data_IF_943911767313
#
_entry.id   IF_943911767313
#
_cell.length_a   1.000
_cell.length_b   1.000
_cell.length_c   1.000
_cell.angle_alpha   90.00
_cell.angle_beta   90.00
_cell.angle_gamma   90.00
#
_symmetry.space_group_name_H-M   'P 1'
#
loop_
_entity.id
_entity.type
_entity.pdbx_description
1 polymer ?
#
# COMPACT_ATOMS: atom_id res chain seq x y z
N UNK A 1 10.99 9.60 15.13
CA UNK A 1 9.83 8.62 15.32
C UNK A 1 10.28 8.00 14.14
N UNK A 2 10.24 6.79 13.77
CA UNK A 2 10.66 5.88 12.55
C UNK A 2 9.12 6.07 11.50
N UNK A 3 9.58 7.00 10.29
CA UNK A 3 8.35 6.59 9.11
C UNK A 3 9.09 5.53 8.53
N UNK A 4 9.47 4.33 9.31
CA UNK A 4 10.12 3.18 8.96
C UNK A 4 8.63 2.27 7.83
N UNK A 5 9.23 1.53 6.87
CA UNK A 5 8.16 1.06 5.90
C UNK A 5 8.71 -0.71 6.62
N UNK A 6 7.84 -1.18 7.14
CA UNK A 6 7.80 -2.46 7.72
C UNK A 6 7.14 -3.26 6.64
N UNK A 7 7.86 -5.19 6.61
CA UNK A 7 7.04 -5.97 5.41
C UNK A 7 6.74 -7.18 6.48
N UNK A 8 5.15 -7.55 6.20
CA UNK A 8 4.93 -8.32 7.46
C UNK A 8 4.47 -9.49 6.32
N UNK A 9 4.78 -10.94 6.79
CA UNK A 9 4.00 -11.45 5.45
C UNK A 9 2.28 -12.13 5.82
N UNK A 10 2.00 -12.11 4.91
CA UNK A 10 0.19 -12.24 5.23
C UNK A 10 -0.05 -13.58 5.23
N UNK A 11 -1.41 -13.29 6.23
CA UNK A 11 -1.73 -14.43 6.88
C UNK A 11 -3.26 -14.99 6.05
N UNK A 12 -3.67 -16.20 5.44
CA UNK A 12 -4.57 -16.09 4.13
C UNK A 12 -4.81 -17.71 5.10
N UNK A 13 -6.51 -18.09 5.22
CA UNK A 13 -6.93 -18.91 6.15
C UNK A 13 -6.50 -19.59 7.68
N UNK A 14 -5.74 -18.53 8.10
CA UNK A 14 -4.49 -18.79 9.62
C UNK A 14 -3.56 -19.49 8.92
N UNK A 15 -2.71 -19.59 7.98
CA UNK A 15 -1.75 -20.11 7.49
C UNK A 15 -0.89 -18.76 6.81
N UNK A 16 0.46 -18.88 6.97
CA UNK A 16 1.51 -17.37 6.78
C UNK A 16 2.25 -17.46 4.92
N UNK A 17 1.62 -16.60 4.69
CA UNK A 17 2.07 -17.25 3.09
C UNK A 17 3.34 -16.51 2.92
N UNK A 18 4.50 -17.13 2.48
CA UNK A 18 5.69 -16.98 2.51
C UNK A 18 6.56 -15.80 1.77
N UNK A 19 5.43 -15.60 0.61
CA UNK A 19 6.00 -15.27 -0.82
C UNK A 19 5.01 -13.88 -0.84
N UNK A 20 4.08 -13.31 0.15
CA UNK A 20 3.21 -12.68 0.09
C UNK A 20 3.45 -11.55 1.24
N UNK A 21 3.68 -10.20 1.19
CA UNK A 21 3.95 -9.06 2.15
C UNK A 21 3.16 -8.16 2.49
N UNK A 22 2.56 -7.97 3.38
CA UNK A 22 1.94 -6.54 3.72
C UNK A 22 3.03 -5.64 4.09
N UNK A 23 2.77 -4.70 3.26
CA UNK A 23 3.52 -3.27 3.58
C UNK A 23 2.47 -2.59 4.74
N UNK A 24 3.50 -1.93 6.08
CA UNK A 24 2.89 -1.39 6.98
C UNK A 24 3.97 0.23 7.35
N UNK A 25 3.38 1.21 7.15
CA UNK A 25 3.89 2.58 7.66
C UNK A 25 2.58 2.86 8.48
N UNK A 26 3.60 3.33 10.06
CA UNK A 26 2.93 4.09 11.31
C UNK A 26 1.69 3.28 10.90
N UNK A 27 1.54 1.64 11.66
CA UNK A 27 0.38 0.99 11.85
C UNK A 27 -0.44 0.43 10.71
N UNK A 28 -0.38 1.32 9.60
CA UNK A 28 -1.21 1.54 8.57
C UNK A 28 -0.61 0.60 7.50
N UNK A 29 -2.11 -0.23 7.02
CA UNK A 29 -1.39 -0.96 5.96
C UNK A 29 -1.86 -0.52 4.51
N UNK A 30 -0.74 -0.27 3.92
CA UNK A 30 -0.70 0.65 2.84
C UNK A 30 0.17 0.32 1.45
N UNK A 31 -0.20 -1.14 1.20
CA UNK A 31 0.43 -2.18 0.36
C UNK A 31 0.62 -3.60 0.59
N UNK A 32 0.56 -4.35 -0.68
CA UNK A 32 1.11 -5.03 -0.70
C UNK A 32 2.12 -5.60 -2.00
N UNK A 33 3.23 -6.86 -1.32
CA UNK A 33 4.00 -7.28 -2.55
C UNK A 33 3.77 -8.74 -2.28
N UNK A 34 3.83 -9.63 -3.74
CA UNK A 34 3.76 -10.77 -3.24
C UNK A 34 3.98 -11.40 -4.50
N UNK A 35 4.17 -12.47 -4.82
CA UNK A 35 4.93 -13.08 -6.24
C UNK A 35 3.85 -13.80 -6.75
N UNK A 36 4.50 -13.77 -7.75
CA UNK A 36 2.99 -14.42 -8.85
C UNK A 36 3.73 -15.16 -10.46
N UNK A 37 3.06 -15.66 -11.19
CA UNK A 37 4.03 -16.62 -11.99
C UNK A 37 3.46 -15.22 -13.55
N UNK A 38 4.34 -15.20 -14.00
CA UNK A 38 4.51 -14.27 -15.26
C UNK A 38 4.07 -14.90 -16.55
N UNK A 39 3.55 -14.54 -17.23
CA UNK A 39 2.99 -15.18 -18.53
C UNK A 39 4.44 -15.85 -19.02
N UNK A 40 4.67 -17.40 -19.40
CA UNK A 40 5.79 -18.20 -19.91
C UNK A 40 6.04 -18.44 -18.77
N UNK A 41 5.74 -18.50 -17.09
CA UNK A 41 5.91 -19.25 -16.04
C UNK A 41 7.04 -18.84 -15.47
N UNK A 42 7.67 -17.84 -15.82
CA UNK A 42 8.79 -17.06 -14.93
C UNK A 42 8.16 -16.87 -13.26
N UNK A 43 9.45 -16.50 -12.81
CA UNK A 43 9.19 -15.59 -11.35
C UNK A 43 8.86 -14.19 -11.72
N UNK A 44 7.53 -13.66 -11.03
CA UNK A 44 7.44 -12.54 -11.00
C UNK A 44 6.91 -11.71 -9.67
N UNK A 45 6.90 -10.37 -9.34
CA UNK A 45 6.51 -9.90 -8.04
C UNK A 45 5.47 -8.87 -8.62
N UNK A 46 4.69 -8.75 -8.28
CA UNK A 46 3.32 -7.71 -8.24
C UNK A 46 3.48 -6.72 -7.13
N UNK A 47 3.17 -5.67 -7.31
CA UNK A 47 3.65 -4.75 -5.60
C UNK A 47 2.17 -3.92 -6.27
N UNK A 48 1.98 -3.23 -5.08
CA UNK A 48 0.73 -2.56 -4.81
C UNK A 48 0.63 -1.25 -3.80
N UNK A 49 1.17 -0.25 -3.94
CA UNK A 49 1.06 1.27 -2.93
C UNK A 49 -0.51 2.00 -3.21
N UNK A 50 -1.75 1.43 -1.90
CA UNK A 50 -2.65 2.23 -1.90
C UNK A 50 -3.07 2.73 -0.68
N UNK A 51 -4.61 3.86 -0.18
CA UNK A 51 -4.19 4.18 1.15
C UNK A 51 -6.10 3.42 1.22
N UNK A 52 -6.41 4.10 2.57
CA UNK A 52 -7.30 3.40 2.71
C UNK A 52 -8.33 4.64 1.89
N UNK A 53 -9.48 3.77 1.35
CA UNK A 53 -10.54 5.19 0.30
C UNK A 53 -10.20 5.88 -0.34
N UNK A 54 -8.78 5.85 -0.71
CA UNK A 54 -8.05 6.23 -1.96
C UNK A 54 -8.36 5.76 -3.23
N UNK A 55 -9.01 6.19 -4.40
CA UNK A 55 -8.83 5.41 -5.62
C UNK A 55 -6.90 4.63 -5.91
N UNK A 56 -7.02 3.80 -6.05
CA UNK A 56 -6.07 3.40 -6.45
C UNK A 56 -5.05 3.80 -8.12
N UNK A 57 -4.25 5.12 -8.21
CA UNK A 57 -3.95 4.80 -9.79
C UNK A 57 -3.15 3.96 -10.19
N UNK A 58 -2.86 3.96 -11.27
CA UNK A 58 -2.18 2.80 -12.34
C UNK A 58 -0.42 3.07 -11.56
N UNK A 59 -0.11 4.20 -11.63
CA UNK A 59 1.38 3.87 -11.54
C UNK A 59 1.81 3.77 -10.07
N UNK A 60 0.58 3.47 -9.23
CA UNK A 60 0.63 3.02 -7.76
C UNK A 60 0.68 1.11 -7.63
N UNK A 61 0.89 1.16 -8.61
CA UNK A 61 1.43 -0.79 -8.89
C UNK A 61 2.05 -0.86 -9.96
N UNK A 62 2.51 -2.35 -9.97
CA UNK A 62 3.15 -3.13 -10.81
C UNK A 62 3.57 -4.18 -10.87
N UNK A 63 4.11 -4.36 -11.54
CA UNK A 63 5.21 -6.12 -11.65
C UNK A 63 7.08 -5.59 -11.56
N UNK A 64 8.06 -6.68 -11.03
CA UNK A 64 9.10 -6.53 -11.18
C UNK A 64 9.59 -8.25 -10.98
N UNK A 65 10.87 -8.05 -11.45
CA UNK A 65 11.34 -9.43 -12.06
C UNK A 65 11.87 -10.37 -10.47
N UNK A 66 11.77 -9.58 -9.22
CA UNK A 66 12.53 -9.81 -8.39
C UNK A 66 12.09 -9.00 -6.79
N UNK A 67 12.05 -9.59 -6.02
CA UNK A 67 11.07 -9.15 -4.42
C UNK A 67 11.80 -7.80 -4.06
N UNK A 68 13.23 -7.85 -4.37
CA UNK A 68 14.04 -6.35 -3.86
C UNK A 68 13.44 -5.34 -5.35
N UNK A 69 13.91 -5.64 -6.32
CA UNK A 69 12.89 -5.01 -7.60
C UNK A 69 11.50 -4.01 -7.23
N UNK A 70 10.87 -5.19 -6.50
CA UNK A 70 9.79 -5.10 -6.08
C UNK A 70 9.18 -3.75 -4.94
N UNK A 71 9.97 -4.08 -3.75
CA UNK A 71 10.26 -3.40 -2.82
C UNK A 71 10.57 -1.59 -3.26
N UNK A 72 11.55 -1.64 -3.98
CA UNK A 72 12.32 -0.65 -4.75
C UNK A 72 11.34 0.34 -5.26
N UNK A 73 10.51 0.00 -6.24
CA UNK A 73 9.17 0.15 -7.13
C UNK A 73 8.61 0.82 -5.89
N UNK A 74 8.13 0.26 -4.90
CA UNK A 74 7.03 0.44 -4.15
C UNK A 74 7.44 1.51 -3.09
N UNK A 75 8.95 1.33 -2.61
CA UNK A 75 8.95 3.30 -2.32
C UNK A 75 9.13 4.06 -2.87
N UNK A 76 9.68 3.98 -4.53
CA UNK A 76 9.14 5.46 -4.91
C UNK A 76 7.55 5.67 -5.00
N UNK A 77 6.93 4.73 -5.41
CA UNK A 77 5.33 4.84 -5.43
C UNK A 77 5.05 5.63 -3.75
N UNK A 78 5.67 5.12 -3.14
CA UNK A 78 4.91 5.54 -1.76
C UNK A 78 5.72 7.11 -1.52
N UNK A 79 7.09 7.16 -1.95
CA UNK A 79 7.55 9.04 -1.71
C UNK A 79 6.85 9.62 -2.20
N UNK A 80 6.48 9.31 -3.79
CA UNK A 80 5.49 10.37 -4.65
C UNK A 80 4.14 10.34 -4.42
N UNK A 81 3.17 8.97 -3.82
CA UNK A 81 2.26 9.44 -2.58
C UNK A 81 2.35 10.42 -1.55
N UNK A 82 3.35 10.47 -0.62
CA UNK A 82 3.57 11.23 0.21
C UNK A 82 3.66 12.63 -0.42
N UNK A 83 4.50 12.72 -1.57
CA UNK A 83 4.68 14.00 -1.91
C UNK A 83 3.51 14.58 -2.81
N UNK A 84 2.20 14.25 -3.00
CA UNK A 84 1.10 14.36 -3.45
C UNK A 84 0.23 15.46 -2.86
N UNK A 85 0.03 17.08 -3.24
CA UNK A 85 -0.30 18.17 -2.42
C UNK A 85 -2.44 17.38 -2.88
N UNK A 86 -2.48 16.80 -3.71
CA UNK A 86 -3.82 16.63 -3.43
C UNK A 86 -4.40 15.20 -2.48
N UNK A 87 -3.85 14.53 -2.21
CA UNK A 87 -3.88 13.67 -1.62
C UNK A 87 -3.90 14.07 -0.33
N UNK A 88 -3.11 15.15 0.16
CA UNK A 88 -3.16 15.66 1.13
C UNK A 88 -4.02 16.61 1.41
N UNK A 89 -4.91 16.89 0.90
CA UNK A 89 -6.18 17.72 0.73
C UNK A 89 -7.37 16.67 0.89
N UNK A 90 -8.04 15.72 -0.23
CA UNK A 90 -8.33 14.89 0.12
C UNK A 90 -8.59 14.10 1.63
N UNK A 91 -7.47 13.69 2.28
CA UNK A 91 -7.19 13.27 3.53
C UNK A 91 -7.78 14.65 4.85
N UNK A 92 -7.46 15.68 4.42
CA UNK A 92 -8.19 17.03 5.40
C UNK A 92 -9.51 17.10 5.63
N UNK A 93 -9.94 16.76 3.90
CA UNK A 93 -11.55 16.55 3.92
C UNK A 93 -12.33 15.58 4.84
N UNK A 94 -11.34 14.53 4.29
CA UNK A 94 -12.28 13.11 4.48
C UNK A 94 -12.37 13.50 6.28
N UNK A 95 -11.45 14.06 7.38
CA UNK A 95 -11.16 14.53 8.41
C UNK A 95 -12.25 14.98 9.05
N UNK A 96 -12.54 16.34 8.50
CA UNK A 96 -14.17 17.27 8.70
C UNK A 96 -15.25 16.59 8.50
N UNK A 97 -15.34 15.66 7.77
CA UNK A 97 -16.60 15.00 7.58
C UNK A 97 -16.77 13.59 8.45
N UNK A 98 -15.99 13.53 9.39
CA UNK A 98 -16.12 12.50 10.58
C UNK A 98 -16.24 12.62 11.96
N UNK A 99 -16.23 14.19 12.49
CA UNK A 99 -17.29 14.83 13.28
C UNK A 99 -18.71 14.30 13.05
N UNK A 100 -18.72 14.49 14.26
CA UNK A 100 -20.12 13.47 15.06
C UNK A 100 -20.97 15.05 14.50
N UNK A 101 -22.07 15.18 13.85
CA UNK A 101 -22.76 16.32 14.35
C UNK A 101 -23.58 16.14 15.27
N UNK A 102 -23.89 17.44 16.02
CA UNK A 102 -24.44 17.41 17.28
C UNK A 102 -25.61 17.41 17.55
N UNK A 103 -26.02 16.00 18.17
CA UNK A 103 -27.47 16.16 17.69
C UNK A 103 -27.86 16.86 18.21
N UNK A 104 -29.37 17.82 17.09
CA UNK A 104 -30.13 19.41 18.02
C UNK A 104 -31.14 18.31 18.18
N UNK A 105 -31.26 18.42 19.74
CA UNK A 105 -32.32 18.18 20.42
C UNK A 105 -33.40 16.94 20.68
#
# INVERSE_FOLDING_TARGET
>A
MTDELSLRRAVIGGKTAPDDHVVIWDHLHIGRIFRTTAVGGGADWSWSCFLPNVPQRSAHRGHAASLDAAKMAFRSAWAALQSDPQLRRDQAGARDRRRPQPSLA
#
